data_IF_767675320873
#
_entry.id   IF_767675320873
#
_cell.length_a   1.000
_cell.length_b   1.000
_cell.length_c   1.000
_cell.angle_alpha   90.00
_cell.angle_beta   90.00
_cell.angle_gamma   90.00
#
_symmetry.space_group_name_H-M   'P 1'
#
loop_
_entity.id
_entity.type
_entity.pdbx_description
1 polymer ?
#
# COMPACT_ATOMS: atom_id res chain seq x y z
N UNK A 1 -1.77 17.00 20.18
CA UNK A 1 -0.37 17.15 18.83
C UNK A 1 -0.96 17.48 17.32
N UNK A 2 -0.49 18.32 17.23
CA UNK A 2 -1.18 19.65 16.14
C UNK A 2 -0.52 19.19 14.45
N UNK A 3 -1.66 18.60 13.81
CA UNK A 3 -1.12 19.14 12.41
C UNK A 3 -0.73 19.96 11.68
N UNK A 4 0.33 20.93 12.01
CA UNK A 4 0.46 22.16 11.61
C UNK A 4 0.31 23.18 10.63
N UNK A 5 0.25 22.18 9.22
CA UNK A 5 -0.49 22.70 7.97
C UNK A 5 -1.13 21.91 7.13
N UNK A 6 -2.09 22.00 6.74
CA UNK A 6 -2.64 21.50 5.39
C UNK A 6 -2.74 22.63 5.15
N UNK A 7 -2.31 22.68 3.70
CA UNK A 7 -2.38 23.63 2.89
C UNK A 7 -3.86 23.24 1.75
N UNK A 8 -4.79 23.64 0.97
CA UNK A 8 -5.96 23.44 0.14
C UNK A 8 -5.46 23.42 -1.35
N UNK A 9 -4.08 23.73 -1.49
CA UNK A 9 -3.21 23.91 -2.91
C UNK A 9 -2.14 22.78 -3.22
N UNK A 10 -1.63 22.26 -1.84
CA UNK A 10 -0.55 21.85 -1.41
C UNK A 10 -1.36 19.98 -1.03
N UNK A 11 -0.76 19.25 -1.88
CA UNK A 11 -1.09 17.52 -1.45
C UNK A 11 -0.05 17.19 -0.20
N UNK A 12 0.69 18.21 0.64
CA UNK A 12 1.29 17.62 1.46
C UNK A 12 1.21 17.70 3.17
N UNK A 13 1.81 17.24 3.98
CA UNK A 13 1.46 17.49 4.94
C UNK A 13 2.68 17.49 6.23
N UNK A 14 2.75 18.32 7.13
CA UNK A 14 4.07 18.43 7.69
C UNK A 14 3.50 17.86 9.32
N UNK A 15 4.48 16.75 9.52
CA UNK A 15 3.72 15.93 11.00
C UNK A 15 5.20 16.75 11.78
N UNK A 16 4.69 17.71 13.18
CA UNK A 16 6.00 18.01 13.95
C UNK A 16 6.13 17.25 15.11
N UNK A 17 5.29 16.13 15.23
CA UNK A 17 5.89 14.78 15.91
C UNK A 17 5.25 13.26 15.28
N UNK A 18 6.21 12.34 15.19
CA UNK A 18 6.04 11.57 14.19
C UNK A 18 5.01 10.33 14.75
N UNK A 19 3.83 10.57 13.90
CA UNK A 19 2.59 9.92 13.85
C UNK A 19 2.46 8.55 13.53
N UNK A 20 1.66 7.16 13.76
CA UNK A 20 1.96 6.07 13.48
C UNK A 20 1.09 6.45 12.16
N UNK A 21 1.34 5.51 11.27
CA UNK A 21 0.18 4.82 9.89
C UNK A 21 -1.15 5.52 10.36
N UNK A 22 -1.69 4.69 11.52
CA UNK A 22 -2.76 5.01 11.79
C UNK A 22 -3.26 6.66 11.72
N UNK A 23 -2.70 7.18 12.38
CA UNK A 23 -2.90 8.64 12.66
C UNK A 23 -2.91 9.43 11.78
N UNK A 24 -2.02 9.01 10.31
CA UNK A 24 -1.43 9.81 9.11
C UNK A 24 -2.55 9.46 8.57
N UNK A 25 -3.34 8.10 8.60
CA UNK A 25 -4.39 7.98 7.47
C UNK A 25 -5.77 8.81 8.07
N UNK A 26 -6.11 8.63 9.17
CA UNK A 26 -7.26 9.66 9.66
C UNK A 26 -7.25 10.86 9.64
N UNK A 27 -6.26 11.29 9.78
CA UNK A 27 -6.23 12.56 9.21
C UNK A 27 -5.59 12.84 8.34
N UNK A 28 -5.64 12.59 7.21
CA UNK A 28 -5.27 12.59 5.46
C UNK A 28 -7.23 12.25 5.34
N UNK A 29 -8.15 11.22 5.86
CA UNK A 29 -8.62 11.08 5.61
C UNK A 29 -10.30 12.17 5.88
N UNK A 30 -9.72 13.09 6.99
CA UNK A 30 -10.38 13.86 7.57
C UNK A 30 -10.81 15.30 6.59
N UNK A 31 -9.30 15.33 5.76
CA UNK A 31 -9.35 16.02 4.41
C UNK A 31 -10.00 16.11 3.07
N UNK A 32 -10.34 14.50 3.14
CA UNK A 32 -10.43 13.93 1.65
C UNK A 32 -9.48 13.19 1.40
N UNK A 33 -8.23 13.16 1.55
CA UNK A 33 -7.25 12.77 1.01
C UNK A 33 -6.69 11.45 1.71
N UNK A 34 -5.47 10.37 0.95
CA UNK A 34 -5.09 9.29 1.62
C UNK A 34 -3.44 9.06 1.26
N UNK A 35 -3.07 8.46 2.18
CA UNK A 35 -1.52 8.46 2.24
C UNK A 35 -1.42 6.58 1.27
N UNK A 36 -0.88 7.07 0.41
CA UNK A 36 -0.87 5.01 -0.54
C UNK A 36 -0.18 3.92 0.29
N UNK A 37 1.18 4.40 0.82
CA UNK A 37 1.79 3.69 1.58
C UNK A 37 1.15 3.35 2.86
N UNK A 38 1.29 1.31 2.93
CA UNK A 38 0.73 0.64 3.47
C UNK A 38 1.48 -0.25 3.62
N UNK A 39 2.65 -0.60 4.77
CA UNK A 39 3.25 -1.74 5.05
C UNK A 39 2.57 -2.79 5.83
N UNK A 40 1.47 -2.51 6.29
CA UNK A 40 0.13 -3.77 6.62
C UNK A 40 0.41 -3.74 8.33
N UNK A 41 1.47 -2.68 8.78
CA UNK A 41 1.45 -2.71 10.51
C UNK A 41 0.69 -1.02 10.69
N UNK A 42 -0.23 -0.88 11.23
CA UNK A 42 -0.85 0.60 11.39
C UNK A 42 -0.45 1.06 12.60
N UNK A 43 0.33 0.04 13.57
CA UNK A 43 0.92 1.28 14.77
C UNK A 43 2.74 1.65 13.99
N UNK A 44 2.57 1.64 13.01
CA UNK A 44 4.25 2.06 12.35
C UNK A 44 4.04 3.48 12.85
N UNK A 45 5.61 3.62 13.09
CA UNK A 45 5.75 5.50 13.22
C UNK A 45 6.65 5.83 11.86
N UNK A 46 6.04 7.11 11.66
CA UNK A 46 6.41 7.79 10.51
C UNK A 46 7.81 7.86 10.04
N UNK A 47 9.08 7.82 11.62
CA UNK A 47 10.16 7.94 10.78
C UNK A 47 10.95 6.63 10.79
N UNK A 48 10.13 5.78 11.36
CA UNK A 48 10.59 4.10 11.14
C UNK A 48 10.59 3.79 9.93
N UNK A 49 8.94 4.02 9.40
CA UNK A 49 8.49 4.18 7.58
C UNK A 49 9.68 4.42 6.99
N UNK A 50 9.83 5.55 7.14
CA UNK A 50 11.00 6.46 5.82
C UNK A 50 12.40 5.84 6.47
N UNK A 51 12.76 5.36 7.71
CA UNK A 51 14.17 5.11 7.98
C UNK A 51 14.32 3.77 6.84
N UNK A 52 13.14 2.81 7.26
CA UNK A 52 13.28 1.29 6.16
C UNK A 52 12.57 1.59 4.73
N UNK A 53 12.89 2.56 4.34
CA UNK A 53 11.74 2.36 3.05
C UNK A 53 10.64 2.11 2.71
N UNK A 54 9.21 1.70 3.65
CA UNK A 54 8.77 0.83 3.90
C UNK A 54 8.11 1.35 2.73
N UNK A 55 7.70 -0.43 2.22
CA UNK A 55 6.51 -1.13 1.03
C UNK A 55 5.43 -1.67 1.69
N UNK A 56 4.57 -1.90 1.22
CA UNK A 56 3.81 -2.84 1.31
C UNK A 56 2.21 -3.27 0.28
N UNK A 57 1.36 -3.61 0.18
CA UNK A 57 0.73 -4.22 -0.57
C UNK A 57 0.72 -3.27 -1.79
N UNK A 58 0.62 -1.77 -1.29
CA UNK A 58 0.05 -1.30 -2.20
C UNK A 58 1.02 -0.60 -3.41
N UNK A 59 2.62 -1.34 -3.05
CA UNK A 59 3.65 -0.69 -3.42
C UNK A 59 3.73 -1.24 -5.09
N UNK A 60 2.80 -2.46 -6.00
CA UNK A 60 2.98 -2.12 -7.08
C UNK A 60 2.06 -1.16 -7.93
N UNK A 61 1.58 0.03 -7.39
CA UNK A 61 0.60 1.07 -8.61
C UNK A 61 1.38 2.16 -7.48
N UNK A 62 1.75 2.34 -6.05
CA UNK A 62 2.28 3.07 -5.71
C UNK A 62 3.29 3.44 -5.08
N UNK A 63 4.29 1.99 -4.94
CA UNK A 63 5.65 2.60 -4.65
C UNK A 63 5.88 2.25 -3.36
N UNK A 64 6.93 2.68 -2.72
CA UNK A 64 7.49 2.42 -1.21
C UNK A 64 7.27 3.81 -0.82
N UNK A 65 7.28 4.35 0.53
CA UNK A 65 7.27 5.51 1.30
C UNK A 65 8.21 6.46 0.49
N UNK A 66 9.55 6.74 -0.11
CA UNK A 66 10.19 7.65 -0.68
C UNK A 66 9.33 8.49 -1.45
N UNK A 67 8.55 7.66 -2.29
CA UNK A 67 7.88 8.14 -3.50
C UNK A 67 7.14 9.70 -2.79
N UNK A 68 6.57 9.44 -1.47
CA UNK A 68 5.73 9.80 -1.02
C UNK A 68 6.53 11.16 0.34
N UNK A 69 7.45 10.79 0.68
CA UNK A 69 8.91 11.69 0.93
C UNK A 69 9.17 12.95 0.26
N UNK A 70 8.40 14.32 0.94
CA UNK A 70 8.87 15.62 0.10
C UNK A 70 10.30 16.25 1.02
N UNK A 71 10.27 16.42 2.10
CA UNK A 71 11.14 16.87 3.09
C UNK A 71 11.47 16.04 4.48
N UNK A 72 12.15 16.30 4.80
CA UNK A 72 12.73 15.92 5.83
C UNK A 72 14.05 16.59 6.97
N UNK A 73 13.89 16.28 8.42
CA UNK A 73 14.60 17.28 9.68
C UNK A 73 15.36 15.81 10.00
N UNK A 74 16.40 15.60 9.80
CA UNK A 74 17.31 14.85 10.65
C UNK A 74 18.39 15.36 11.70
N UNK A 75 18.62 14.94 12.87
CA UNK A 75 19.61 15.03 13.46
C UNK A 75 20.47 13.94 13.49
N UNK A 76 22.09 14.31 12.51
CA UNK A 76 22.94 13.87 12.41
C UNK A 76 23.84 12.99 13.72
N UNK A 77 24.78 12.26 13.87
CA UNK A 77 25.65 11.62 14.47
C UNK A 77 26.32 12.95 15.54
N UNK A 78 26.54 14.27 14.40
CA UNK A 78 27.23 15.51 15.35
C UNK A 78 26.56 15.90 16.05
N UNK A 79 24.96 16.14 16.37
CA UNK A 79 24.00 16.45 17.11
C UNK A 79 23.66 17.57 15.83
N UNK A 80 24.03 17.64 14.60
CA UNK A 80 24.01 18.78 13.62
C UNK A 80 22.20 18.33 13.42
N UNK A 81 21.16 19.77 13.55
CA UNK A 81 19.94 19.65 12.86
C UNK A 81 20.22 19.97 11.36
N UNK A 82 19.61 18.94 10.48
CA UNK A 82 19.42 19.15 8.97
C UNK A 82 18.44 19.43 8.25
N UNK A 83 17.38 20.13 7.74
CA UNK A 83 16.14 20.09 7.02
C UNK A 83 16.63 19.62 5.29
N UNK A 84 16.34 18.42 4.86
CA UNK A 84 16.28 17.92 3.83
C UNK A 84 15.09 17.95 2.75
N UNK A 85 15.69 18.66 1.59
CA UNK A 85 13.76 18.32 0.58
C UNK A 85 12.93 19.83 1.22
N UNK A 86 11.74 19.72 0.67
CA UNK A 86 10.42 20.71 1.47
C UNK A 86 9.77 20.45 0.82
N UNK A 87 8.89 21.21 0.39
CA UNK A 87 6.78 21.34 0.32
C UNK A 87 7.39 21.71 -1.32
N UNK A 88 7.71 20.96 -1.99
CA UNK A 88 7.74 21.19 -3.13
C UNK A 88 7.70 20.04 -4.19
N UNK A 89 7.34 20.03 -5.06
CA UNK A 89 6.97 18.25 -5.92
C UNK A 89 8.23 18.36 -6.89
N UNK A 90 9.08 19.63 -7.03
CA UNK A 90 10.14 18.98 -7.93
C UNK A 90 11.70 19.92 -7.75
N UNK A 91 12.81 18.85 -7.35
CA UNK A 91 14.11 19.55 -7.24
C UNK A 91 14.56 18.86 -8.08
N UNK A 92 15.66 19.89 -8.41
CA UNK A 92 16.68 19.48 -9.68
C UNK A 92 18.05 19.88 -9.57
N UNK A 93 18.22 20.47 -8.19
CA UNK A 93 19.39 21.34 -7.64
C UNK A 93 20.43 20.52 -6.85
N UNK A 94 21.73 19.93 -7.15
CA UNK A 94 22.28 19.29 -6.77
C UNK A 94 22.07 17.61 -6.15
N UNK A 95 22.72 16.95 -5.39
CA UNK A 95 22.02 15.58 -4.79
C UNK A 95 20.97 15.45 -3.86
N UNK A 96 20.33 14.91 -3.67
CA UNK A 96 19.58 14.71 -3.08
C UNK A 96 19.62 13.56 -1.64
N UNK A 97 20.43 14.48 -1.22
CA UNK A 97 21.02 14.03 0.46
C UNK A 97 19.23 13.59 1.09
N UNK A 98 18.19 13.95 0.90
CA UNK A 98 16.91 13.00 1.69
C UNK A 98 16.98 11.65 0.93
N UNK A 99 16.83 11.23 -0.10
CA UNK A 99 17.43 10.26 -1.24
C UNK A 99 18.43 9.08 -0.32
N UNK A 100 18.99 9.67 0.19
CA UNK A 100 20.50 8.99 0.73
C UNK A 100 19.73 8.52 2.09
N UNK A 101 19.18 9.44 3.19
CA UNK A 101 18.36 9.44 4.26
C UNK A 101 17.23 8.13 4.53
N UNK A 102 16.59 8.07 3.20
CA UNK A 102 15.29 7.01 2.81
C UNK A 102 15.82 6.13 2.91
N UNK A 103 15.46 5.09 4.01
CA UNK A 103 16.00 3.90 3.82
C UNK A 103 17.36 3.43 4.59
N UNK A 104 17.87 4.40 5.12
CA UNK A 104 19.41 4.30 6.24
C UNK A 104 19.15 3.19 7.24
N UNK A 105 18.50 3.05 7.61
CA UNK A 105 18.05 2.45 8.72
C UNK A 105 18.31 3.40 10.11
N UNK A 106 18.64 4.23 10.37
CA UNK A 106 18.59 5.30 11.12
C UNK A 106 20.29 5.11 11.00
N UNK A 107 21.23 4.68 10.26
CA UNK A 107 22.65 4.51 10.68
C UNK A 107 22.97 5.78 10.29
N UNK A 108 22.76 6.47 9.26
CA UNK A 108 23.05 7.82 9.15
C UNK A 108 22.44 9.02 9.63
N UNK A 109 21.37 9.04 10.44
CA UNK A 109 20.54 10.56 11.59
C UNK A 109 19.40 9.47 11.88
N UNK A 110 19.25 10.31 12.84
CA UNK A 110 17.76 10.49 13.44
C UNK A 110 16.62 11.13 12.65
N UNK A 111 15.89 10.55 12.28
CA UNK A 111 14.22 11.18 11.86
C UNK A 111 13.55 11.72 12.76
N UNK A 112 13.42 13.07 12.63
CA UNK A 112 12.61 14.07 13.95
C UNK A 112 11.65 14.74 13.15
N UNK A 113 11.49 15.50 11.36
CA UNK A 113 10.19 15.68 11.20
C UNK A 113 10.11 15.27 9.39
N UNK A 114 9.01 14.91 9.38
CA UNK A 114 8.44 14.42 8.08
C UNK A 114 7.60 15.19 7.03
N UNK A 115 7.73 15.32 6.26
CA UNK A 115 7.22 15.90 5.50
C UNK A 115 6.23 15.44 4.63
N UNK A 116 5.20 14.73 4.37
CA UNK A 116 4.31 14.06 3.22
C UNK A 116 3.31 13.93 2.23
N UNK A 117 3.72 14.00 1.10
CA UNK A 117 2.80 13.98 0.10
C UNK A 117 1.37 12.89 0.07
N UNK A 118 0.14 13.28 0.36
CA UNK A 118 -0.87 12.74 -0.04
C UNK A 118 -1.27 12.82 -1.50
N UNK A 119 -2.62 12.00 -1.53
CA UNK A 119 -2.71 11.78 -3.20
C UNK A 119 -4.89 11.89 -2.72
N UNK A 120 -5.67 12.43 -3.30
CA UNK A 120 -6.71 12.21 -3.44
C UNK A 120 -6.92 11.00 -3.26
N UNK A 121 -8.52 10.98 -2.69
CA UNK A 121 -9.10 9.58 -2.29
C UNK A 121 -9.56 9.14 -3.25
N UNK A 122 -9.02 7.93 -3.62
CA UNK A 122 -10.12 6.71 -4.64
C UNK A 122 -11.62 7.23 -4.69
N UNK A 123 -12.03 7.05 -5.81
CA UNK A 123 -14.26 7.17 -5.62
C UNK A 123 -14.22 5.29 -5.22
N UNK A 124 -13.18 4.85 -5.90
CA UNK A 124 -14.13 2.90 -5.63
C UNK A 124 -12.48 2.26 -5.65
N UNK A 125 -12.94 1.15 -4.99
CA UNK A 125 -12.18 0.28 -4.49
C UNK A 125 -13.13 -0.97 -5.38
N UNK A 126 -12.13 -1.80 -5.95
CA UNK A 126 -12.52 -3.41 -5.57
C UNK A 126 -11.53 -4.44 -5.67
N UNK A 127 -11.96 -5.74 -5.01
CA UNK A 127 -10.88 -6.85 -4.62
C UNK A 127 -11.43 -8.12 -5.64
N UNK A 128 -10.84 -8.65 -6.12
CA UNK A 128 -10.34 -10.13 -6.87
C UNK A 128 -9.88 -11.00 -5.68
N UNK A 129 -10.38 -12.13 -6.27
CA UNK A 129 -9.80 -13.58 -5.67
C UNK A 129 -9.47 -14.47 -7.15
N UNK A 130 -9.09 -15.18 -7.42
CA UNK A 130 -8.49 -15.84 -8.17
C UNK A 130 -7.74 -16.76 -7.73
N UNK A 131 -8.21 -18.10 -7.49
CA UNK A 131 -7.90 -19.14 -7.03
C UNK A 131 -6.77 -20.01 -8.56
N UNK A 132 -5.98 -20.87 -8.60
CA UNK A 132 -5.32 -21.85 -9.53
C UNK A 132 -4.63 -22.69 -8.71
N UNK A 133 -4.72 -23.95 -9.61
CA UNK A 133 -4.35 -25.17 -9.74
C UNK A 133 -3.37 -25.44 -9.38
N UNK A 134 -2.05 -24.29 -9.74
CA UNK A 134 -0.59 -24.66 -9.24
C UNK A 134 -0.64 -23.31 -9.18
N UNK A 135 1.05 -23.53 -8.10
CA UNK A 135 1.74 -21.87 -7.42
C UNK A 135 2.05 -21.22 -8.43
N UNK A 136 2.62 -21.93 -9.42
CA UNK A 136 3.69 -21.42 -10.98
C UNK A 136 2.58 -20.64 -11.99
N UNK A 137 0.95 -21.26 -12.35
CA UNK A 137 0.17 -20.59 -12.85
C UNK A 137 -0.72 -19.71 -12.43
N UNK A 138 -0.31 -19.59 -10.92
CA UNK A 138 -0.78 -17.92 -10.12
C UNK A 138 0.62 -17.30 -10.57
N UNK A 139 1.79 -17.13 -10.16
CA UNK A 139 2.71 -16.67 -10.17
C UNK A 139 3.02 -16.03 -12.35
N UNK A 140 2.41 -16.87 -12.84
CA UNK A 140 2.74 -16.06 -14.27
C UNK A 140 1.87 -15.80 -14.51
N UNK A 141 0.58 -15.97 -13.90
CA UNK A 141 -0.28 -14.98 -14.59
C UNK A 141 0.06 -13.02 -14.43
N UNK A 142 0.89 -13.31 -12.96
CA UNK A 142 1.06 -11.60 -12.99
C UNK A 142 1.80 -10.53 -13.62
N UNK A 143 2.80 -11.07 -14.88
CA UNK A 143 2.91 -10.31 -15.75
C UNK A 143 2.17 -10.22 -17.01
N UNK A 144 0.82 -11.23 -16.94
CA UNK A 144 0.14 -11.32 -18.02
C UNK A 144 -1.27 -10.19 -17.35
N UNK A 145 -1.15 -10.08 -16.46
CA UNK A 145 -2.14 -8.57 -15.54
C UNK A 145 -1.69 -7.77 -16.19
N UNK A 146 -0.55 -7.00 -15.81
CA UNK A 146 0.32 -6.22 -15.57
C UNK A 146 0.69 -5.40 -17.10
N UNK A 147 0.72 -6.47 -18.15
CA UNK A 147 1.02 -6.22 -19.53
C UNK A 147 -0.54 -5.80 -20.16
N UNK A 148 -1.36 -6.11 -19.44
CA UNK A 148 -2.85 -5.31 -19.44
C UNK A 148 -3.17 -4.08 -20.10
N UNK A 149 -2.20 -3.24 -19.21
CA UNK A 149 -2.10 -1.62 -19.13
C UNK A 149 -2.97 -1.33 -17.83
N UNK A 150 -3.31 -2.08 -16.93
CA UNK A 150 -4.04 -1.84 -15.82
C UNK A 150 -3.67 -2.46 -14.77
N UNK A 151 -2.48 -1.18 -13.97
CA UNK A 151 -2.03 -1.41 -13.04
C UNK A 151 -3.01 -1.61 -11.84
N UNK A 152 -3.13 -2.87 -10.75
CA UNK A 152 -3.43 -2.48 -9.45
C UNK A 152 -2.71 -2.38 -8.58
N UNK A 153 -3.63 -1.65 -7.82
CA UNK A 153 -3.21 -1.12 -6.84
C UNK A 153 -2.08 -1.97 -5.07
N UNK A 154 -2.54 -3.83 -5.35
CA UNK A 154 -2.32 -4.92 -4.72
C UNK A 154 -2.66 -6.01 -5.89
N UNK A 155 -1.67 -6.36 -5.52
CA UNK A 155 -1.31 -7.59 -6.42
C UNK A 155 -0.08 -8.73 -4.79
N UNK A 156 -1.53 -9.76 -4.32
CA UNK A 156 -0.76 -10.82 -3.59
C UNK A 156 -1.25 -11.79 -4.01
N UNK A 157 -0.13 -13.25 -3.52
CA UNK A 157 0.00 -14.58 -3.90
C UNK A 157 -0.34 -14.42 -2.29
N UNK A 158 -1.37 -15.70 -2.45
CA UNK A 158 -2.01 -16.74 -1.11
C UNK A 158 -1.57 -17.89 -1.24
N UNK A 159 -0.90 -18.43 -0.54
CA UNK A 159 -1.32 -20.19 -0.12
C UNK A 159 -2.15 -20.38 0.41
N UNK A 160 -2.88 -21.74 -0.06
CA UNK A 160 -3.55 -22.07 0.70
C UNK A 160 -3.41 -22.84 2.04
N UNK A 161 -2.41 -23.16 2.84
CA UNK A 161 -1.84 -24.33 3.64
C UNK A 161 -2.04 -22.37 4.72
N UNK A 162 -1.08 -21.74 4.47
CA UNK A 162 -1.44 -20.37 4.94
C UNK A 162 -2.71 -19.48 5.27
N UNK A 163 -3.68 -19.40 4.55
CA UNK A 163 -4.84 -19.15 4.80
C UNK A 163 -5.97 -20.28 5.77
N UNK A 164 -5.21 -21.92 5.49
CA UNK A 164 -5.94 -22.26 6.97
C UNK A 164 -5.82 -22.40 8.00
N UNK A 165 -4.48 -21.36 8.38
CA UNK A 165 -4.19 -21.54 9.48
C UNK A 165 -4.97 -20.06 10.02
N UNK A 166 -5.15 -19.25 9.49
CA UNK A 166 -5.84 -17.69 9.39
C UNK A 166 -7.10 -18.01 9.45
N UNK A 167 -8.01 -19.08 9.01
CA UNK A 167 -9.27 -19.47 9.03
C UNK A 167 -9.81 -20.11 10.26
N UNK A 168 -8.68 -20.84 10.75
CA UNK A 168 -8.23 -21.58 12.04
C UNK A 168 -8.67 -20.59 13.19
N UNK A 169 -7.40 -19.37 13.02
CA UNK A 169 -7.54 -18.84 14.43
C UNK A 169 -8.91 -17.53 14.18
N UNK A 170 -9.27 -17.60 13.38
CA UNK A 170 -10.53 -16.39 13.25
C UNK A 170 -11.86 -16.73 13.27
N UNK A 171 -12.00 -18.64 12.91
CA UNK A 171 -13.62 -18.95 13.18
C UNK A 171 -14.10 -18.31 11.49
N UNK A 172 -13.48 -18.57 10.30
CA UNK A 172 -13.96 -17.57 9.29
C UNK A 172 -13.53 -18.45 8.12
N UNK A 173 -14.30 -18.23 7.21
CA UNK A 173 -13.81 -18.75 5.50
C UNK A 173 -13.49 -17.98 4.72
N UNK A 174 -11.84 -18.21 3.74
CA UNK A 174 -11.73 -17.50 2.34
C UNK A 174 -12.67 -17.99 1.40
N UNK A 175 -12.82 -17.55 0.91
CA UNK A 175 -13.98 -17.24 -0.14
C UNK A 175 -13.75 -18.07 -1.52
N UNK A 176 -12.21 -18.50 -1.50
CA UNK A 176 -11.61 -18.81 -2.59
C UNK A 176 -11.42 -20.13 -2.09
N UNK A 177 -11.86 -21.38 -2.20
CA UNK A 177 -11.83 -22.80 -1.64
C UNK A 177 -10.65 -23.32 -2.32
N UNK A 178 -10.58 -23.35 -3.48
CA UNK A 178 -10.08 -24.28 -5.11
C UNK A 178 -8.32 -24.14 -5.05
N UNK A 179 -7.86 -25.20 -5.54
CA UNK A 179 -6.70 -24.86 -5.63
C UNK A 179 -5.52 -24.63 -4.46
N UNK A 180 -4.38 -24.84 -4.61
CA UNK A 180 -3.30 -24.47 -3.38
C UNK A 180 -2.97 -23.37 -3.09
N UNK A 181 -3.55 -22.39 -4.13
CA UNK A 181 -2.63 -21.08 -4.60
C UNK A 181 -4.07 -19.65 -5.12
N UNK A 182 -4.05 -18.97 -4.56
CA UNK A 182 -4.59 -17.71 -5.03
C UNK A 182 -4.21 -16.51 -5.40
N UNK A 183 -4.29 -15.56 -6.55
CA UNK A 183 -4.14 -14.21 -6.31
C UNK A 183 -5.29 -13.17 -5.76
N UNK A 184 -4.90 -12.87 -5.27
CA UNK A 184 -5.57 -11.46 -4.39
C UNK A 184 -5.08 -10.08 -5.20
N UNK A 185 -6.05 -9.80 -5.95
CA UNK A 185 -5.75 -8.62 -6.25
C UNK A 185 -6.87 -6.98 -6.48
N UNK A 186 -6.39 -5.97 -6.20
CA UNK A 186 -7.11 -5.12 -5.53
C UNK A 186 -7.01 -3.79 -6.43
N UNK A 187 -8.38 -3.67 -7.42
CA UNK A 187 -7.85 -1.92 -8.24
C UNK A 187 -9.06 -0.89 -7.40
N UNK A 188 -8.38 0.28 -7.76
CA UNK A 188 -8.55 1.51 -7.45
C UNK A 188 -9.39 2.27 -8.60
N UNK A 189 -9.88 3.69 -8.24
CA UNK A 189 -9.93 4.56 -9.61
C UNK A 189 -11.29 5.79 -9.05
N UNK A 190 -11.33 6.34 -9.83
CA UNK A 190 -12.16 7.50 -9.70
C UNK A 190 -13.65 7.13 -9.37
N UNK A 191 -14.21 6.51 -9.99
CA UNK A 191 -15.59 5.83 -10.17
C UNK A 191 -15.79 4.26 -9.97
N UNK A 192 -16.82 3.73 -9.94
CA UNK A 192 -17.41 2.21 -9.78
C UNK A 192 -16.85 1.67 -11.31
N UNK A 193 -17.76 2.41 -12.23
CA UNK A 193 -18.18 1.78 -13.60
C UNK A 193 -16.50 1.29 -14.28
N UNK A 194 -15.87 2.12 -14.23
CA UNK A 194 -14.58 2.26 -14.20
C UNK A 194 -13.48 1.00 -13.80
N UNK A 195 -13.73 0.94 -12.68
CA UNK A 195 -13.18 -0.29 -11.57
C UNK A 195 -13.84 -1.20 -11.70
N UNK A 196 -15.24 -1.65 -12.08
CA UNK A 196 -15.83 -2.58 -12.32
C UNK A 196 -15.59 -3.16 -14.04
N UNK A 197 -15.11 -2.47 -14.87
CA UNK A 197 -14.64 -2.88 -16.19
C UNK A 197 -12.86 -3.09 -15.92
N UNK A 198 -12.22 -2.52 -15.39
CA UNK A 198 -11.03 -2.90 -15.10
C UNK A 198 -10.75 -4.08 -14.58
N UNK A 199 -11.82 -4.98 -13.32
CA UNK A 199 -12.29 -5.72 -12.99
C UNK A 199 -11.96 -6.97 -13.92
N UNK A 200 -13.02 -6.75 -14.40
CA UNK A 200 -13.65 -8.15 -15.64
C UNK A 200 -12.63 -8.09 -16.54
N UNK A 201 -11.60 -7.31 -17.34
CA UNK A 201 -10.61 -7.29 -18.24
C UNK A 201 -9.55 -7.99 -17.17
N UNK A 202 -9.39 -7.51 -16.43
CA UNK A 202 -8.18 -8.27 -15.25
C UNK A 202 -9.00 -9.86 -15.37
N UNK A 203 -10.01 -10.38 -14.81
CA UNK A 203 -10.79 -11.73 -14.97
C UNK A 203 -10.98 -12.25 -16.12
N UNK A 204 -10.81 -12.17 -17.14
CA UNK A 204 -10.58 -12.53 -18.51
C UNK A 204 -8.76 -12.88 -18.47
N UNK A 205 -8.36 -12.21 -18.00
CA UNK A 205 -6.83 -12.36 -18.40
C UNK A 205 -6.55 -13.76 -17.67
N UNK A 206 -6.75 -13.77 -16.33
CA UNK A 206 -6.84 -14.24 -15.16
C UNK A 206 -6.99 -16.09 -15.99
N UNK A 207 -8.94 -15.65 -16.22
CA UNK A 207 -9.09 -17.03 -16.78
C UNK A 207 -8.47 -17.62 -18.34
N UNK A 208 -8.26 -16.50 -18.94
CA UNK A 208 -6.81 -17.12 -20.14
C UNK A 208 -5.84 -18.02 -19.42
N UNK A 209 -5.16 -17.51 -18.36
CA UNK A 209 -3.63 -18.23 -17.46
C UNK A 209 -4.34 -19.39 -16.62
N UNK A 210 -5.42 -19.90 -16.77
CA UNK A 210 -5.99 -20.86 -15.98
C UNK A 210 -6.48 -20.86 -14.24
N UNK A 211 -6.83 -19.67 -13.91
CA UNK A 211 -7.54 -19.44 -12.92
C UNK A 211 -8.77 -20.60 -13.22
N UNK A 212 -8.82 -20.86 -11.96
CA UNK A 212 -10.21 -21.48 -11.59
C UNK A 212 -11.52 -20.95 -11.32
N UNK A 213 -11.18 -19.64 -10.71
CA UNK A 213 -12.61 -18.75 -10.84
C UNK A 213 -12.30 -16.99 -10.83
N UNK A 214 -12.84 -16.41 -10.87
CA UNK A 214 -12.78 -15.35 -10.15
C UNK A 214 -14.06 -14.84 -9.44
N UNK A 215 -13.84 -14.36 -8.18
CA UNK A 215 -14.43 -13.68 -6.84
C UNK A 215 -14.36 -12.71 -6.70
N UNK A 216 -15.50 -12.04 -7.00
CA UNK A 216 -15.66 -10.31 -7.24
C UNK A 216 -16.01 -10.07 -5.77
N UNK A 217 -15.48 -9.14 -4.84
CA UNK A 217 -16.29 -8.87 -3.57
C UNK A 217 -17.13 -7.52 -4.02
N UNK A 218 -18.23 -8.21 -3.73
CA UNK A 218 -19.64 -7.61 -4.15
C UNK A 218 -20.14 -6.43 -3.22
N UNK A 219 -19.13 -6.58 -1.94
CA UNK A 219 -19.40 -5.44 -0.84
C UNK A 219 -18.11 -4.80 -0.30
N UNK A 220 -18.34 -3.87 0.82
CA UNK A 220 -17.14 -3.25 1.33
C UNK A 220 -16.81 -4.13 2.39
N UNK A 221 -18.32 -4.78 3.06
CA UNK A 221 -18.03 -6.17 4.30
C UNK A 221 -17.07 -6.70 3.97
N UNK A 222 -17.40 -7.59 2.36
CA UNK A 222 -16.86 -8.95 2.14
C UNK A 222 -15.35 -8.74 1.49
N UNK A 223 -15.44 -7.35 1.50
CA UNK A 223 -13.32 -6.59 0.97
C UNK A 223 -13.01 -6.70 2.47
N UNK A 224 -13.44 -6.30 3.44
CA UNK A 224 -12.98 -5.78 4.67
C UNK A 224 -12.82 -7.69 5.74
N UNK A 225 -13.59 -8.49 5.10
CA UNK A 225 -13.55 -10.11 5.53
C UNK A 225 -12.51 -10.31 5.20
N UNK A 226 -12.50 -10.57 4.02
CA UNK A 226 -11.00 -11.19 2.91
C UNK A 226 -9.66 -10.78 3.74
N UNK A 227 -9.57 -8.89 3.53
CA UNK A 227 -8.86 -8.23 3.87
C UNK A 227 -8.28 -8.79 5.51
N UNK A 228 -9.17 -8.90 6.14
CA UNK A 228 -8.83 -9.45 7.68
C UNK A 228 -8.32 -10.84 7.91
N UNK A 229 -9.22 -11.79 6.72
CA UNK A 229 -8.72 -12.93 6.83
C UNK A 229 -6.57 -12.93 6.88
N UNK A 230 -6.36 -12.44 5.28
CA UNK A 230 -5.38 -12.29 4.96
C UNK A 230 -4.59 -11.79 5.70
N UNK A 231 -4.73 -10.50 6.48
CA UNK A 231 -3.81 -9.96 7.72
C UNK A 231 -2.92 -10.86 8.76
N UNK A 232 -4.30 -11.48 9.46
CA UNK A 232 -3.64 -12.30 10.11
C UNK A 232 -2.61 -14.04 9.58
N UNK A 233 -2.18 -13.69 8.32
CA UNK A 233 -1.34 -14.40 8.23
C UNK A 233 -0.17 -14.91 8.80
N UNK A 234 0.05 -13.93 9.00
CA UNK A 234 1.50 -13.57 9.78
C UNK A 234 1.49 -13.63 11.37
N UNK A 235 0.74 -13.78 11.89
CA UNK A 235 0.00 -14.43 13.31
C UNK A 235 -0.42 -15.65 13.64
N UNK A 236 -0.83 -16.34 12.71
CA UNK A 236 -1.53 -17.89 12.53
C UNK A 236 -0.44 -18.95 12.37
#
# INVERSE_FOLDING_TARGET
>A
EEVRSVREADTTWDVSQLPSLEQINRAAEEIGLFFPPHPGDESAMAGGMVATNAGGARAVKYGTIRRFVLGLQVVLASGQIVELGGTFMKSSTGYSLMELMIGSEGTLGVITRVTLALLPRPGSIQTLLAPFDTVAAAIESVPAVLNRGIIPFAVEFVERSAIACAERLLDKSWPAHQGPASLLLMLDGPDEDLVLSQAEAIGEVLEGQGALDILLAESREKQEEILGIRSMIYEA
#
